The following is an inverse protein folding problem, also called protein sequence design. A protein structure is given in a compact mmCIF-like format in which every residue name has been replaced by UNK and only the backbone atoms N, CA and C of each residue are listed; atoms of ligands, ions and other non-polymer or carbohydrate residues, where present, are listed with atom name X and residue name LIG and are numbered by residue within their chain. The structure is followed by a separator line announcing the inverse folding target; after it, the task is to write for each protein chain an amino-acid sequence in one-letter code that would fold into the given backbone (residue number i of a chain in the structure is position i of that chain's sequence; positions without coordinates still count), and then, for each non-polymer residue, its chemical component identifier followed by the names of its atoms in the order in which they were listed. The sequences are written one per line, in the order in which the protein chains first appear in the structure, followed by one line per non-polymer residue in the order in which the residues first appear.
data_IF_887827293622
#
_entry.id   IF_887827293622
#
_cell.length_a   1.000
_cell.length_b   1.000
_cell.length_c   1.000
_cell.angle_alpha   90.00
_cell.angle_beta   90.00
_cell.angle_gamma   90.00
#
_symmetry.space_group_name_H-M   'P 1'
#
loop_
_entity.id
_entity.type
_entity.pdbx_description
1 polymer ?
#
# COMPACT_ATOMS: atom_id res chain seq x y z
N UNK A 1 5.25 10.48 -19.19
CA UNK A 1 5.41 8.83 -19.92
C UNK A 1 5.90 7.80 -18.35
N UNK A 2 5.21 6.74 -18.38
CA UNK A 2 5.04 5.97 -17.21
C UNK A 2 6.81 5.36 -17.48
N UNK A 3 7.32 5.23 -15.65
CA UNK A 3 8.76 4.72 -16.13
C UNK A 3 8.27 2.92 -14.82
N UNK A 4 9.11 2.52 -15.52
CA UNK A 4 9.08 1.46 -15.06
C UNK A 4 10.17 0.77 -14.30
N UNK A 5 10.68 1.34 -13.10
CA UNK A 5 11.84 0.93 -12.20
C UNK A 5 11.83 0.47 -11.08
N UNK A 6 12.04 -0.61 -10.59
CA UNK A 6 12.11 -1.19 -9.23
C UNK A 6 12.02 -0.21 -8.32
N UNK A 7 11.95 -0.47 -7.18
CA UNK A 7 12.22 0.18 -5.74
C UNK A 7 13.81 -0.35 -5.56
N UNK A 8 14.35 0.59 -5.04
CA UNK A 8 15.97 0.31 -5.06
C UNK A 8 16.38 0.82 -3.44
N UNK A 9 15.49 0.79 -2.54
CA UNK A 9 15.42 1.61 -1.11
C UNK A 9 15.14 0.05 -0.54
N UNK A 10 16.31 -0.23 0.32
CA UNK A 10 16.23 -1.57 0.87
C UNK A 10 15.10 -1.75 2.02
N UNK A 11 15.48 -0.73 2.89
CA UNK A 11 14.30 -1.30 3.88
C UNK A 11 12.79 -1.25 3.56
N UNK A 12 12.52 -0.05 2.13
CA UNK A 12 11.22 0.23 1.62
C UNK A 12 10.91 -1.90 0.98
N UNK A 13 11.56 -2.24 0.57
CA UNK A 13 11.88 -3.35 -0.42
C UNK A 13 11.58 -4.70 1.09
N UNK A 14 12.24 -4.47 1.81
CA UNK A 14 12.65 -5.46 3.39
C UNK A 14 10.85 -5.17 4.18
N UNK A 15 10.42 -4.10 4.04
CA UNK A 15 8.70 -3.67 4.73
C UNK A 15 8.13 -4.34 3.77
N UNK A 16 8.23 -4.53 2.65
CA UNK A 16 6.95 -5.13 1.40
C UNK A 16 6.92 -6.32 1.86
N UNK A 17 8.37 -6.83 1.69
CA UNK A 17 8.89 -8.56 1.45
C UNK A 17 8.24 -9.33 3.18
N UNK A 18 8.17 -8.29 4.29
CA UNK A 18 7.58 -8.20 5.63
C UNK A 18 6.39 -8.29 5.66
N UNK A 19 5.30 -7.88 4.87
CA UNK A 19 3.87 -7.47 4.88
C UNK A 19 3.67 -8.64 3.81
N UNK A 20 4.46 -9.17 2.56
CA UNK A 20 3.71 -10.01 2.03
C UNK A 20 4.01 -11.39 2.47
N UNK A 21 5.36 -12.04 3.25
CA UNK A 21 5.13 -12.80 4.28
C UNK A 21 4.19 -12.97 5.22
N UNK A 22 3.56 -12.01 6.06
CA UNK A 22 2.74 -11.89 6.95
C UNK A 22 1.28 -12.13 5.85
N UNK A 23 0.98 -11.62 5.08
CA UNK A 23 0.29 -11.93 3.91
C UNK A 23 0.00 -13.23 3.30
N UNK A 24 0.71 -14.09 3.75
CA UNK A 24 0.12 -15.57 3.01
C UNK A 24 1.74 -15.59 1.73
N UNK A 25 2.99 -15.14 2.21
CA UNK A 25 3.94 -14.82 1.09
C UNK A 25 3.06 -14.32 -0.02
N UNK A 26 2.02 -12.96 -0.35
CA UNK A 26 1.45 -13.06 -1.40
C UNK A 26 1.34 -11.65 -1.29
N UNK A 27 1.44 -10.74 -2.23
CA UNK A 27 1.53 -9.08 -2.95
C UNK A 27 -0.20 -8.93 -2.94
N UNK A 28 -0.86 -9.85 -3.37
CA UNK A 28 -2.51 -9.59 -4.06
C UNK A 28 -2.69 -8.70 -2.38
N UNK A 29 -3.41 -7.69 -3.35
CA UNK A 29 -4.32 -6.59 -2.40
C UNK A 29 -3.07 -5.54 -1.99
N UNK A 30 -1.56 -5.37 -2.09
CA UNK A 30 -1.22 -4.69 -2.56
C UNK A 30 -1.35 -2.94 -2.99
N UNK A 31 -1.44 -1.81 -1.53
CA UNK A 31 -1.90 -0.70 -2.18
C UNK A 31 -1.54 -0.17 -3.66
N UNK A 32 -2.22 0.85 -4.03
CA UNK A 32 -1.61 1.51 -5.47
C UNK A 32 -0.61 2.27 -5.58
N UNK A 33 -0.31 3.30 -4.67
CA UNK A 33 0.88 3.87 -4.11
C UNK A 33 1.73 3.54 -2.64
N UNK A 34 3.23 3.38 -3.22
CA UNK A 34 3.84 3.57 -1.45
C UNK A 34 4.97 4.83 -1.83
N UNK A 35 4.44 5.53 -0.62
CA UNK A 35 5.78 6.67 -0.88
C UNK A 35 6.42 6.75 0.74
N UNK A 36 7.76 7.13 0.83
CA UNK A 36 8.71 6.93 1.50
C UNK A 36 9.30 8.94 1.82
N UNK A 37 9.51 9.14 2.75
CA UNK A 37 10.42 10.18 3.33
C UNK A 37 11.42 9.95 4.33
N UNK A 38 12.61 9.79 3.97
CA UNK A 38 13.33 9.49 5.36
C UNK A 38 13.04 8.12 6.23
N UNK A 39 12.38 8.41 7.22
CA UNK A 39 11.85 6.72 7.79
C UNK A 39 10.22 6.68 7.86
N UNK A 40 9.78 7.91 7.24
CA UNK A 40 8.19 7.68 6.95
C UNK A 40 8.16 7.20 5.80
N UNK A 41 7.24 5.94 6.05
CA UNK A 41 6.16 5.12 4.89
C UNK A 41 4.74 5.32 4.66
N UNK A 42 4.39 5.99 3.87
CA UNK A 42 3.05 5.69 3.65
C UNK A 42 2.58 4.60 2.38
N UNK A 43 1.15 4.13 2.51
CA UNK A 43 0.63 3.22 1.51
C UNK A 43 -0.85 4.32 1.24
N UNK A 44 -0.81 4.51 -0.17
CA UNK A 44 -2.02 4.90 -0.28
C UNK A 44 -2.89 3.79 -1.15
N UNK A 45 -4.25 3.73 -1.24
CA UNK A 45 -4.82 2.81 -1.96
C UNK A 45 -5.92 3.96 -2.05
N UNK A 46 -6.09 4.07 -3.79
CA UNK A 46 -7.17 4.52 -4.59
C UNK A 46 -8.39 4.32 -4.66
N UNK A 47 -9.19 4.96 -4.39
CA UNK A 47 -11.01 4.61 -4.42
C UNK A 47 -11.35 5.98 -5.63
N UNK A 48 -11.97 5.40 -6.76
CA UNK A 48 -12.62 6.20 -7.39
C UNK A 48 -13.91 6.05 -7.12
N UNK A 49 -14.49 7.91 -6.53
CA UNK A 49 -16.07 7.97 -6.10
C UNK A 49 -17.03 7.14 -6.69
N UNK A 50 -17.99 6.27 -6.15
CA UNK A 50 -18.89 5.39 -6.49
C UNK A 50 -18.77 4.60 -7.64
N UNK A 51 -17.20 4.37 -7.98
CA UNK A 51 -17.05 3.64 -8.93
C UNK A 51 -16.17 2.19 -8.42
N UNK A 52 -15.47 2.58 -7.56
CA UNK A 52 -14.60 1.17 -6.47
C UNK A 52 -15.13 1.25 -5.14
N UNK A 53 -14.63 0.20 -4.51
CA UNK A 53 -14.96 -0.08 -3.29
C UNK A 53 -13.45 -1.04 -2.87
N UNK A 54 -13.08 -1.17 -1.56
CA UNK A 54 -12.00 -1.61 -0.84
C UNK A 54 -12.43 -3.32 -1.00
N UNK A 55 -11.37 -4.05 -2.01
CA UNK A 55 -12.02 -5.46 -1.47
C UNK A 55 -11.12 -6.31 -0.36
N UNK A 56 -11.62 -7.26 0.13
CA UNK A 56 -11.07 -8.48 0.56
C UNK A 56 -9.26 -8.50 1.07
N UNK A 57 -8.86 -8.42 -0.19
CA UNK A 57 -7.75 -8.44 -0.18
C UNK A 57 -7.03 -7.34 0.20
N UNK A 58 -7.63 -6.44 0.07
CA UNK A 58 -6.77 -5.35 0.37
C UNK A 58 -6.83 -4.60 1.73
N UNK A 59 -8.02 -5.31 2.59
CA UNK A 59 -8.14 -5.34 4.22
C UNK A 59 -7.01 -6.02 4.55
N UNK A 60 -7.02 -7.37 3.94
CA UNK A 60 -5.66 -8.39 4.42
C UNK A 60 -4.30 -7.89 4.78
N UNK A 61 -4.33 -7.09 3.20
CA UNK A 61 -2.79 -6.50 2.98
C UNK A 61 -2.59 -4.84 3.86
N UNK A 62 -3.86 -4.87 4.52
CA UNK A 62 -3.74 -3.77 5.59
C UNK A 62 -3.41 -4.40 6.91
N UNK A 63 -4.15 -5.34 7.00
CA UNK A 63 -3.87 -6.55 8.56
C UNK A 63 -2.56 -7.03 8.77
N UNK A 64 -1.92 -7.42 7.55
CA UNK A 64 -0.72 -7.90 7.36
C UNK A 64 0.37 -6.83 7.54
N UNK A 65 -0.14 -5.42 7.30
CA UNK A 65 1.29 -4.38 7.40
C UNK A 65 0.76 -3.86 8.85
N UNK A 66 0.10 -4.57 9.58
CA UNK A 66 0.02 -3.59 10.83
C UNK A 66 0.86 -4.75 12.16
N UNK A 67 0.43 -6.45 11.44
CA UNK A 67 1.18 -6.74 12.06
C UNK A 67 2.91 -7.19 11.50
N UNK A 68 3.26 -6.72 10.43
CA UNK A 68 4.66 -6.69 10.52
C UNK A 68 5.51 -5.48 11.09
N UNK A 69 3.93 -4.62 12.03
CA UNK A 69 4.95 -2.83 12.75
C UNK A 69 4.71 -2.06 12.30
N UNK A 70 3.83 -1.97 11.53
CA UNK A 70 3.58 -0.69 11.04
C UNK A 70 2.35 0.03 11.79
N UNK A 71 1.97 0.83 11.64
CA UNK A 71 0.74 2.12 12.05
C UNK A 71 -0.18 1.95 11.69
N UNK A 72 -1.12 2.64 12.18
CA UNK A 72 -2.27 3.07 11.08
C UNK A 72 -2.32 3.92 10.43
N UNK A 73 -1.72 5.35 10.45
CA UNK A 73 -0.86 6.33 10.52
C UNK A 73 -0.17 6.32 8.78
N UNK A 74 0.05 4.79 8.62
CA UNK A 74 0.63 4.87 7.42
C UNK A 74 -0.16 4.45 6.49
N UNK A 75 -1.23 4.34 6.68
CA UNK A 75 -2.30 3.95 5.96
C UNK A 75 -3.10 5.24 5.68
N UNK A 76 -3.60 5.11 4.21
CA UNK A 76 -4.37 6.20 3.53
C UNK A 76 -5.56 5.63 2.65
N UNK A 77 -6.53 5.78 2.47
CA UNK A 77 -7.75 5.21 1.51
C UNK A 77 -8.12 7.02 0.81
N UNK A 78 -7.51 6.71 -0.13
CA UNK A 78 -7.53 8.16 -1.08
C UNK A 78 -8.76 8.19 -1.57
N UNK A 79 -10.13 8.49 -1.51
CA UNK A 79 -11.42 8.53 -2.21
C UNK A 79 -10.77 9.98 -3.45
N UNK A 80 -11.20 9.87 -4.92
CA UNK A 80 -10.54 10.76 -5.67
C UNK A 80 -12.73 10.86 -6.67
N UNK A 81 -11.99 12.22 -7.52
CA UNK A 81 -12.83 11.85 -8.96
C UNK A 81 -12.47 12.64 -9.60
N UNK A 82 -12.86 12.73 -11.24
CA UNK A 82 -12.26 14.03 -12.09
C UNK A 82 -13.22 14.84 -11.40
N UNK A 83 -13.06 16.70 -12.05
CA UNK A 83 -13.25 17.60 -11.97
C UNK A 83 -14.43 17.59 -12.79
N UNK A 84 -15.42 17.80 -12.19
CA UNK A 84 -16.70 17.96 -13.77
C UNK A 84 -16.37 18.87 -14.63
#
# INVERSE_FOLDING_TARGET
MQQHDPIMEPWVIDTLERIAAANSSSYAGCWDVVGWNGADLLFAELKRRKQDRVRSTQHRWLEAGLQAGLKPENFLLVEWDFAD
#
